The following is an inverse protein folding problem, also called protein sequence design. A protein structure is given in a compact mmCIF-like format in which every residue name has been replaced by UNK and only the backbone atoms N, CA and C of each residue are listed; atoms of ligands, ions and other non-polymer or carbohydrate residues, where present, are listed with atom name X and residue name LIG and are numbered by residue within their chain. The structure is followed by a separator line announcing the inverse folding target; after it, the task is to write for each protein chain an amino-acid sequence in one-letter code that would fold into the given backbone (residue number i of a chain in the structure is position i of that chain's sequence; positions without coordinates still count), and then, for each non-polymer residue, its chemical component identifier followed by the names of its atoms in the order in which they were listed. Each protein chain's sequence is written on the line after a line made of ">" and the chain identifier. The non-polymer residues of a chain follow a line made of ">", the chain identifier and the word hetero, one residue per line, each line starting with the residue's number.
data_IF_583736137971
#
_entry.id   IF_583736137971
#
_cell.length_a   1.000
_cell.length_b   1.000
_cell.length_c   1.000
_cell.angle_alpha   90.00
_cell.angle_beta   90.00
_cell.angle_gamma   90.00
#
_symmetry.space_group_name_H-M   'P 1'
#
loop_
_entity.id
_entity.type
_entity.pdbx_description
1 polymer ?
#
# COMPACT_ATOMS: atom_id res chain seq x y z
N UNK A 1 -55.79 -15.96 -19.22
CA UNK A 1 -55.83 -14.52 -20.04
C UNK A 1 -54.87 -13.27 -19.62
N UNK A 2 -53.85 -13.41 -20.02
CA UNK A 2 -52.44 -12.66 -19.33
C UNK A 2 -51.61 -12.86 -18.56
N UNK A 3 -50.10 -13.02 -19.42
CA UNK A 3 -49.01 -13.48 -19.09
C UNK A 3 -47.97 -12.38 -18.83
N UNK A 4 -46.88 -12.76 -18.04
CA UNK A 4 -45.37 -12.21 -17.96
C UNK A 4 -45.79 -10.89 -16.43
N UNK A 5 -44.60 -11.11 -16.31
CA UNK A 5 -42.91 -11.27 -16.30
C UNK A 5 -42.15 -10.04 -15.65
N UNK A 6 -41.03 -10.44 -15.60
CA UNK A 6 -39.84 -9.17 -15.77
C UNK A 6 -39.65 -9.23 -13.96
N UNK A 7 -38.70 -10.08 -13.45
CA UNK A 7 -37.24 -9.58 -12.26
C UNK A 7 -37.26 -8.30 -12.39
N UNK A 8 -37.27 -7.52 -11.36
CA UNK A 8 -36.82 -6.50 -11.14
C UNK A 8 -35.55 -6.88 -10.65
N UNK A 9 -34.48 -6.68 -11.75
CA UNK A 9 -33.52 -6.04 -11.87
C UNK A 9 -32.50 -4.67 -11.17
N UNK A 10 -32.24 -5.02 -10.25
CA UNK A 10 -31.70 -4.15 -9.20
C UNK A 10 -30.63 -3.39 -10.24
N UNK A 11 -31.50 -2.05 -10.72
CA UNK A 11 -30.71 -1.43 -11.67
C UNK A 11 -29.05 -0.41 -10.90
N UNK A 12 -28.28 -0.66 -12.14
CA UNK A 12 -27.36 0.28 -12.45
C UNK A 12 -26.44 0.88 -11.43
N UNK A 13 -25.51 0.77 -10.58
CA UNK A 13 -24.72 1.55 -10.10
C UNK A 13 -24.53 2.67 -11.79
N UNK A 14 -24.92 3.76 -11.11
CA UNK A 14 -24.56 5.22 -11.86
C UNK A 14 -23.24 5.73 -11.31
N UNK A 15 -22.40 5.04 -10.87
CA UNK A 15 -20.62 5.10 -10.65
C UNK A 15 -20.38 6.19 -11.92
N UNK A 16 -20.73 7.09 -11.71
CA UNK A 16 -19.79 8.02 -11.92
C UNK A 16 -18.90 7.80 -12.81
N UNK A 17 -19.18 7.97 -14.26
CA UNK A 17 -17.83 8.03 -15.35
C UNK A 17 -17.80 9.05 -15.44
N UNK A 18 -17.40 10.23 -14.43
CA UNK A 18 -16.29 11.37 -14.65
C UNK A 18 -15.01 9.89 -15.47
N UNK A 19 -14.34 10.66 -16.45
CA UNK A 19 -12.86 10.34 -17.12
C UNK A 19 -12.14 11.02 -16.18
N UNK A 20 -12.24 10.20 -14.86
CA UNK A 20 -10.52 10.35 -13.91
C UNK A 20 -9.58 9.47 -15.22
N UNK A 21 -8.72 10.04 -15.81
CA UNK A 21 -7.66 10.40 -16.51
C UNK A 21 -7.19 10.15 -14.85
N UNK A 22 -6.84 9.44 -14.04
CA UNK A 22 -6.32 8.92 -13.11
C UNK A 22 -4.88 8.21 -14.21
N UNK A 23 -3.71 9.30 -13.89
CA UNK A 23 -2.57 8.64 -14.40
C UNK A 23 -2.93 7.15 -13.62
N UNK A 24 -2.38 6.43 -14.81
CA UNK A 24 -1.65 4.62 -13.91
C UNK A 24 -0.82 4.85 -12.69
N UNK A 25 -1.47 4.49 -11.31
CA UNK A 25 -0.89 4.33 -10.54
C UNK A 25 0.58 3.43 -11.01
N UNK A 26 1.45 4.23 -11.33
CA UNK A 26 2.87 3.74 -11.47
C UNK A 26 3.16 3.97 -9.96
N UNK A 27 2.89 2.85 -9.19
CA UNK A 27 3.82 2.36 -8.79
C UNK A 27 4.99 2.33 -8.98
N UNK A 28 5.80 3.61 -8.72
CA UNK A 28 7.30 4.05 -9.28
C UNK A 28 8.17 2.45 -8.30
N UNK A 29 8.04 1.69 -9.10
CA UNK A 29 9.08 0.51 -8.85
C UNK A 29 10.11 1.31 -8.83
N UNK A 30 10.71 1.68 -7.31
CA UNK A 30 11.73 2.31 -7.25
C UNK A 30 12.93 0.57 -7.65
N UNK A 31 12.95 0.51 -8.61
CA UNK A 31 13.61 -0.43 -8.97
C UNK A 31 15.41 -0.36 -8.51
N UNK A 32 15.66 -1.47 -7.62
CA UNK A 32 16.35 -1.30 -6.33
C UNK A 32 17.68 -1.80 -7.46
N UNK A 33 18.63 -0.74 -8.46
CA UNK A 33 19.75 -1.31 -8.50
C UNK A 33 20.20 0.41 -8.84
N UNK A 34 21.08 0.59 -7.12
CA UNK A 34 22.46 1.10 -7.45
C UNK A 34 23.48 0.97 -6.21
N UNK A 35 24.50 -0.20 -6.37
CA UNK A 35 25.50 -0.02 -5.51
C UNK A 35 26.41 0.95 -6.26
N UNK A 36 27.18 2.10 -5.45
CA UNK A 36 27.76 2.36 -4.26
C UNK A 36 27.57 3.75 -3.72
N UNK A 37 26.93 4.71 -4.50
CA UNK A 37 26.89 6.02 -4.58
C UNK A 37 25.96 6.49 -3.40
N UNK A 38 25.45 5.80 -2.95
CA UNK A 38 24.09 6.02 -1.71
C UNK A 38 24.71 6.99 -0.61
N UNK A 39 26.13 6.63 0.01
CA UNK A 39 26.66 7.46 0.64
C UNK A 39 26.81 8.78 0.38
N UNK A 40 27.58 9.09 -0.99
CA UNK A 40 28.12 10.20 -1.85
C UNK A 40 26.70 11.08 -1.49
N UNK A 41 25.97 10.48 -2.04
CA UNK A 41 24.63 11.37 -2.36
C UNK A 41 23.96 12.01 -1.03
N UNK A 42 23.95 11.19 -0.07
CA UNK A 42 23.65 11.39 1.24
C UNK A 42 24.40 12.26 1.40
N UNK A 43 26.03 12.55 1.86
CA UNK A 43 26.49 13.41 2.07
C UNK A 43 26.45 14.60 1.56
N UNK A 44 26.32 14.64 0.38
CA UNK A 44 25.75 15.80 -0.54
C UNK A 44 24.52 16.69 -0.41
N UNK A 45 23.75 15.79 0.66
CA UNK A 45 22.05 16.47 0.86
C UNK A 45 21.91 16.65 2.05
N UNK A 46 22.35 15.73 3.17
CA UNK A 46 22.62 16.17 4.40
C UNK A 46 23.22 17.13 4.85
N UNK A 47 22.71 18.39 5.39
CA UNK A 47 23.57 19.36 6.43
C UNK A 47 24.47 18.61 6.94
N UNK A 48 25.76 19.68 6.87
CA UNK A 48 26.58 19.29 7.92
C UNK A 48 26.31 18.52 9.26
N UNK A 49 25.01 19.42 10.20
CA UNK A 49 24.80 19.19 11.45
C UNK A 49 23.74 18.05 12.15
N UNK A 50 23.41 17.26 10.57
CA UNK A 50 22.93 15.83 10.75
C UNK A 50 24.51 14.57 10.32
N UNK A 51 25.31 15.11 9.80
CA UNK A 51 26.37 14.46 9.33
C UNK A 51 26.33 12.69 10.44
N UNK A 52 26.11 13.19 11.70
CA UNK A 52 26.07 12.26 13.12
C UNK A 52 25.02 11.63 12.66
N UNK A 53 24.11 11.21 11.88
CA UNK A 53 23.08 10.24 11.81
C UNK A 53 22.57 10.18 10.30
N UNK A 54 23.76 9.99 9.74
CA UNK A 54 23.69 9.39 7.76
C UNK A 54 23.43 8.50 8.02
N UNK A 55 23.22 7.15 8.68
CA UNK A 55 23.35 6.18 9.44
C UNK A 55 21.62 5.93 9.24
N UNK A 56 20.93 7.19 9.39
CA UNK A 56 19.22 7.22 9.58
C UNK A 56 18.60 7.38 8.05
N UNK A 57 19.61 7.89 7.28
CA UNK A 57 19.00 8.14 5.51
C UNK A 57 19.47 6.96 4.99
N UNK A 58 19.98 5.53 5.49
CA UNK A 58 20.53 4.53 4.71
C UNK A 58 19.10 3.66 4.22
N UNK A 59 19.06 3.65 3.20
CA UNK A 59 17.58 3.04 2.05
C UNK A 59 17.85 1.33 3.12
N UNK A 60 19.00 0.50 3.41
CA UNK A 60 18.85 -0.52 3.64
C UNK A 60 18.71 -0.44 5.20
N UNK A 61 18.96 0.45 5.87
CA UNK A 61 18.04 0.57 7.26
C UNK A 61 16.97 1.03 7.12
N UNK A 62 16.18 1.60 6.47
CA UNK A 62 15.00 2.30 6.34
C UNK A 62 14.14 1.00 5.94
N UNK A 63 14.49 -0.01 4.97
CA UNK A 63 13.79 -1.19 4.69
C UNK A 63 13.16 -2.12 5.94
N UNK A 64 13.14 -1.84 6.90
CA UNK A 64 13.48 -2.36 8.62
C UNK A 64 12.43 -1.29 9.45
N UNK A 65 11.08 -2.01 9.52
CA UNK A 65 10.79 -1.24 10.65
C UNK A 65 11.21 -1.45 11.98
N UNK A 66 11.30 -0.36 12.50
CA UNK A 66 11.30 0.20 13.84
C UNK A 66 10.52 -1.27 15.19
N UNK A 67 11.77 -1.60 15.99
CA UNK A 67 10.67 -2.70 16.78
C UNK A 67 9.93 -2.13 17.36
N UNK A 68 8.29 -2.54 17.82
CA UNK A 68 7.20 -2.34 18.56
C UNK A 68 7.57 -1.57 20.01
N UNK A 69 7.27 -0.48 20.32
CA UNK A 69 7.69 0.10 21.05
C UNK A 69 6.75 0.47 22.56
N UNK A 70 6.61 1.29 23.55
CA UNK A 70 5.72 1.53 24.55
C UNK A 70 4.88 2.31 23.88
N UNK A 71 5.67 3.17 22.66
CA UNK A 71 4.42 4.62 21.81
C UNK A 71 3.77 4.02 20.90
N UNK A 72 3.72 3.05 20.38
CA UNK A 72 2.93 2.18 19.67
C UNK A 72 1.51 3.14 19.56
N UNK A 73 0.76 3.42 18.13
CA UNK A 73 -0.55 3.77 18.32
C UNK A 73 -1.37 3.25 18.44
N UNK A 74 -2.50 2.97 19.33
CA UNK A 74 -3.43 2.58 19.44
C UNK A 74 -4.73 3.32 19.17
N UNK A 75 -5.76 2.07 18.27
CA UNK A 75 -6.85 2.84 17.82
C UNK A 75 -7.71 2.20 18.90
N UNK A 76 -8.55 3.16 19.66
CA UNK A 76 -9.41 2.47 21.02
C UNK A 76 -11.02 2.86 19.71
N UNK A 77 -11.74 2.14 19.81
CA UNK A 77 -12.67 1.07 18.94
C UNK A 77 -13.72 1.50 20.24
N UNK A 78 -14.84 2.37 19.32
CA UNK A 78 -16.12 2.78 20.14
C UNK A 78 -17.67 2.24 19.08
N UNK A 79 -17.89 1.18 19.95
CA UNK A 79 -19.34 0.51 19.85
C UNK A 79 -19.13 -1.11 19.10
N UNK A 80 -19.57 -1.38 17.74
CA UNK A 80 -19.87 -3.00 17.40
C UNK A 80 -18.66 -2.94 16.43
N UNK A 81 -18.08 -3.85 16.30
CA UNK A 81 -16.87 -4.67 15.25
C UNK A 81 -17.16 -4.19 13.90
N UNK A 82 -15.89 -3.70 13.30
CA UNK A 82 -16.45 -3.61 11.55
C UNK A 82 -16.90 -4.58 10.77
N UNK A 83 -18.15 -4.51 9.78
CA UNK A 83 -18.33 -5.71 9.27
C UNK A 83 -17.17 -5.56 7.70
N UNK A 84 -17.22 -7.06 8.02
CA UNK A 84 -16.15 -7.66 7.00
C UNK A 84 -16.77 -7.56 5.73
N UNK A 85 -15.99 -6.27 5.18
CA UNK A 85 -16.20 -5.83 3.72
C UNK A 85 -15.62 -7.09 2.73
N UNK A 86 -16.81 -6.87 1.83
CA UNK A 86 -16.23 -7.53 0.28
C UNK A 86 -14.87 -7.09 -0.55
N UNK A 87 -14.56 -8.15 -1.40
CA UNK A 87 -12.86 -7.83 -1.71
C UNK A 87 -13.34 -7.69 -3.39
N UNK A 88 -13.26 -6.57 -3.56
CA UNK A 88 -13.55 -5.96 -5.19
C UNK A 88 -12.41 -7.01 -6.45
N UNK A 89 -13.41 -7.22 -7.66
CA UNK A 89 -12.76 -7.96 -8.41
C UNK A 89 -11.24 -6.72 -9.02
N UNK A 90 -10.18 -7.18 -9.32
CA UNK A 90 -9.29 -6.91 -9.78
C UNK A 90 -8.87 -7.51 -11.06
N UNK A 91 -8.33 -7.18 -12.27
CA UNK A 91 -7.57 -7.77 -13.14
C UNK A 91 -6.61 -8.51 -12.74
N UNK A 92 -6.54 -9.35 -13.65
CA UNK A 92 -5.48 -10.60 -13.56
C UNK A 92 -3.53 -9.44 -13.60
N UNK A 93 -3.57 -8.90 -14.28
CA UNK A 93 -2.48 -8.08 -14.27
C UNK A 93 -2.05 -7.18 -12.75
N UNK A 94 -3.20 -6.45 -12.44
CA UNK A 94 -2.95 -5.93 -11.48
C UNK A 94 -2.59 -7.17 -10.12
N UNK A 95 -3.28 -8.02 -9.97
CA UNK A 95 -3.44 -8.99 -9.25
C UNK A 95 -1.86 -9.93 -9.17
N UNK A 96 -1.36 -9.88 -10.16
CA UNK A 96 0.10 -10.63 -10.48
C UNK A 96 1.26 -9.61 -9.81
N UNK A 97 0.85 -7.94 -10.09
CA UNK A 97 1.58 -7.06 -9.42
C UNK A 97 1.61 -6.72 -7.85
N UNK A 98 0.19 -7.12 -7.44
CA UNK A 98 -0.11 -6.83 -6.14
C UNK A 98 0.23 -7.87 -5.26
N UNK A 99 0.47 -9.16 -5.80
CA UNK A 99 1.20 -10.35 -5.07
C UNK A 99 2.23 -9.72 -5.13
N UNK A 100 3.15 -9.25 -6.14
CA UNK A 100 4.53 -9.27 -5.72
C UNK A 100 5.14 -8.15 -4.77
N UNK A 101 4.25 -6.94 -4.82
CA UNK A 101 4.35 -5.88 -3.87
C UNK A 101 4.16 -6.75 -2.72
N UNK A 102 3.11 -7.61 -1.99
CA UNK A 102 2.63 -8.14 -1.06
C UNK A 102 3.59 -9.11 -0.43
N UNK A 103 4.20 -9.64 -1.52
CA UNK A 103 5.36 -10.89 -0.90
C UNK A 103 6.22 -9.97 -1.06
N UNK A 104 7.09 -8.82 -1.28
CA UNK A 104 8.31 -8.08 -0.79
C UNK A 104 8.17 -7.68 0.19
N UNK A 105 6.45 -6.68 0.95
CA UNK A 105 6.79 -5.85 2.20
C UNK A 105 6.37 -6.97 3.19
N UNK A 106 5.47 -8.24 2.78
CA UNK A 106 6.27 -9.51 4.16
C UNK A 106 6.98 -9.68 4.75
N UNK A 107 8.22 -9.67 3.63
CA UNK A 107 9.22 -10.08 3.54
C UNK A 107 10.45 -9.20 4.45
N UNK A 108 10.16 -7.67 4.14
CA UNK A 108 10.59 -6.20 4.43
C UNK A 108 10.15 -6.05 6.61
N UNK A 109 8.86 -7.28 6.70
CA UNK A 109 8.54 -6.98 7.77
C UNK A 109 7.50 -6.01 7.96
N UNK A 110 7.38 -5.26 6.90
CA UNK A 110 5.82 -3.90 6.85
C UNK A 110 4.76 -4.30 7.45
N UNK A 111 4.65 -5.91 6.63
CA UNK A 111 3.08 -6.11 7.05
C UNK A 111 3.20 -7.70 7.04
N UNK A 112 2.41 -8.12 8.10
CA UNK A 112 1.66 -9.07 8.40
C UNK A 112 0.45 -10.18 7.97
N UNK A 113 0.91 -11.51 7.95
CA UNK A 113 -0.59 -12.47 7.97
C UNK A 113 -1.75 -11.92 9.09
N UNK A 114 -2.79 -11.58 9.35
CA UNK A 114 -3.73 -11.75 10.18
C UNK A 114 -4.76 -12.02 9.79
N UNK A 115 -5.42 -12.63 11.15
CA UNK A 115 -6.60 -12.95 11.19
C UNK A 115 -8.05 -12.08 11.90
N UNK A 116 -8.39 -11.26 11.64
CA UNK A 116 -9.29 -10.17 12.04
C UNK A 116 -10.74 -10.32 11.35
#
# INVERSE_FOLDING_TARGET
>A
MKDFGEDVAISSLHLFQGDMDLPPLSFQQRDGEEEPKEIETVLRVVPLAYHQYLELFSKLKAEKSPPHSTCDDHIELEGLLPPVGVIYSISNHESEILRAYITQNVEKSFIRPSSS
#
